data_IF_070301727306
#
_entry.id   IF_070301727306
#
_cell.length_a   1.000
_cell.length_b   1.000
_cell.length_c   1.000
_cell.angle_alpha   90.00
_cell.angle_beta   90.00
_cell.angle_gamma   90.00
#
_symmetry.space_group_name_H-M   'P 1'
#
loop_
_entity.id
_entity.type
_entity.pdbx_description
1 polymer ?
#
# COMPACT_ATOMS: atom_id res chain seq x y z
N UNK A 1 -9.13 28.16 -16.90
CA UNK A 1 -9.89 26.92 -16.55
C UNK A 1 -8.87 25.62 -17.66
N UNK A 2 -7.75 25.39 -17.03
CA UNK A 2 -7.54 24.36 -18.02
C UNK A 2 -7.78 23.03 -17.43
N UNK A 3 -8.65 22.33 -18.43
CA UNK A 3 -9.14 21.10 -18.32
C UNK A 3 -7.85 19.91 -18.23
N UNK A 4 -7.18 19.61 -17.40
CA UNK A 4 -6.22 18.66 -17.13
C UNK A 4 -7.00 17.38 -17.03
N UNK A 5 -6.91 17.01 -18.65
CA UNK A 5 -7.37 15.50 -18.92
C UNK A 5 -5.87 14.78 -18.81
N UNK A 6 -5.71 13.96 -17.35
CA UNK A 6 -5.12 13.28 -16.86
C UNK A 6 -5.17 11.57 -17.95
N UNK A 7 -4.44 11.73 -19.30
CA UNK A 7 -4.49 10.40 -19.90
C UNK A 7 -3.77 9.57 -18.89
N UNK A 8 -4.23 8.86 -18.58
CA UNK A 8 -3.91 7.28 -18.07
C UNK A 8 -2.96 6.91 -19.56
N UNK A 9 -1.50 6.88 -19.09
CA UNK A 9 -0.19 6.26 -19.96
C UNK A 9 0.16 5.02 -19.47
N UNK A 10 -0.09 3.73 -19.74
CA UNK A 10 0.80 2.71 -19.12
C UNK A 10 2.23 2.86 -19.40
N UNK A 11 3.03 4.27 -20.21
CA UNK A 11 4.25 4.13 -20.08
C UNK A 11 4.85 5.11 -19.26
N UNK A 12 4.14 5.68 -18.37
CA UNK A 12 4.63 6.64 -17.38
C UNK A 12 5.13 6.19 -15.72
N UNK A 13 5.62 4.80 -15.83
CA UNK A 13 5.99 3.78 -14.71
C UNK A 13 7.39 4.58 -15.27
N UNK A 14 8.24 5.04 -14.79
CA UNK A 14 9.55 5.87 -14.15
C UNK A 14 10.64 4.63 -14.69
N UNK A 15 11.02 4.13 -15.25
CA UNK A 15 11.88 2.86 -15.43
C UNK A 15 12.61 2.33 -13.83
N UNK A 16 12.71 2.71 -13.53
CA UNK A 16 13.09 2.70 -11.97
C UNK A 16 12.52 1.94 -10.97
N UNK A 17 11.31 1.97 -10.76
CA UNK A 17 10.12 1.12 -10.63
C UNK A 17 9.89 -0.51 -11.18
N UNK A 18 10.48 -1.11 -11.67
CA UNK A 18 10.00 -2.35 -12.08
C UNK A 18 10.22 -3.67 -11.15
N UNK A 19 9.18 -3.98 -10.79
CA UNK A 19 9.10 -5.14 -9.59
C UNK A 19 9.89 -6.16 -10.28
N UNK A 20 10.65 -7.08 -9.84
CA UNK A 20 10.53 -8.24 -10.40
C UNK A 20 10.11 -9.24 -9.71
N UNK A 21 8.68 -9.22 -10.91
CA UNK A 21 7.86 -10.25 -11.23
C UNK A 21 8.51 -11.53 -10.66
N UNK A 22 8.61 -12.46 -9.83
CA UNK A 22 9.42 -13.69 -9.56
C UNK A 22 9.06 -14.81 -10.93
N UNK A 23 8.81 -15.06 -12.20
CA UNK A 23 8.87 -15.34 -13.04
C UNK A 23 9.01 -17.21 -12.70
N UNK A 24 10.05 -17.46 -11.78
CA UNK A 24 9.62 -18.97 -11.80
C UNK A 24 8.76 -19.73 -10.92
N UNK A 25 7.56 -19.03 -10.30
CA UNK A 25 6.70 -19.52 -9.50
C UNK A 25 5.10 -19.63 -10.33
N UNK A 26 5.50 -19.33 -11.46
CA UNK A 26 3.92 -19.59 -12.68
C UNK A 26 3.48 -20.62 -12.90
N UNK A 27 4.23 -21.62 -12.37
CA UNK A 27 3.68 -23.37 -12.98
C UNK A 27 2.97 -24.01 -11.71
N UNK A 28 2.39 -23.03 -11.03
CA UNK A 28 1.64 -23.84 -9.65
C UNK A 28 0.79 -22.51 -9.63
N UNK A 29 0.80 -21.51 -9.87
CA UNK A 29 -0.62 -20.57 -9.78
C UNK A 29 -1.96 -20.50 -9.88
N UNK A 30 -2.99 -20.31 -9.25
CA UNK A 30 -4.03 -20.56 -9.21
C UNK A 30 -4.85 -19.36 -10.76
N UNK A 31 -5.31 -20.06 -11.79
CA UNK A 31 -6.20 -19.17 -12.66
C UNK A 31 -7.08 -18.76 -12.04
N UNK A 32 -7.55 -17.43 -12.79
CA UNK A 32 -8.95 -16.77 -11.88
C UNK A 32 -9.81 -17.28 -13.37
N UNK A 33 -10.85 -17.49 -13.27
CA UNK A 33 -11.88 -17.59 -14.18
C UNK A 33 -13.77 -16.57 -13.63
N UNK A 34 -13.92 -15.92 -14.95
CA UNK A 34 -15.67 -15.72 -14.76
C UNK A 34 -16.02 -16.57 -13.78
N UNK A 35 -16.87 -16.07 -12.37
CA UNK A 35 -17.59 -16.71 -11.37
C UNK A 35 -16.86 -17.01 -10.20
N UNK A 36 -15.65 -17.01 -10.28
CA UNK A 36 -14.80 -16.82 -8.91
C UNK A 36 -15.09 -16.22 -7.85
N UNK A 37 -15.10 -16.60 -6.81
CA UNK A 37 -15.15 -16.08 -5.66
C UNK A 37 -13.56 -15.45 -5.15
N UNK A 38 -13.37 -14.42 -4.74
CA UNK A 38 -12.30 -14.03 -4.50
C UNK A 38 -12.49 -13.15 -2.96
N UNK A 39 -11.28 -13.51 -2.05
CA UNK A 39 -11.43 -13.16 -0.65
C UNK A 39 -10.19 -12.39 -0.80
N UNK A 40 -10.27 -10.93 -0.61
CA UNK A 40 -9.58 -9.89 -0.11
C UNK A 40 -9.44 -9.33 1.33
N UNK A 41 -7.99 -8.96 1.70
CA UNK A 41 -7.73 -8.51 3.23
C UNK A 41 -7.28 -7.46 3.00
N UNK A 42 -7.46 -6.80 3.49
CA UNK A 42 -7.00 -5.20 3.48
C UNK A 42 -6.36 -4.54 5.18
N UNK A 43 -4.78 -4.42 5.17
CA UNK A 43 -4.11 -3.93 7.05
C UNK A 43 -3.31 -3.37 7.12
N UNK A 44 -3.74 -2.14 7.31
CA UNK A 44 -2.59 -1.02 7.48
C UNK A 44 -1.63 -1.71 8.98
N UNK A 45 -0.63 -2.22 8.53
CA UNK A 45 0.18 -3.16 9.54
C UNK A 45 1.01 -2.46 10.75
N UNK A 46 0.68 -0.77 10.40
CA UNK A 46 1.42 -0.25 11.70
C UNK A 46 2.93 0.30 11.46
N UNK A 47 3.75 -0.50 10.58
CA UNK A 47 5.25 -0.78 10.91
C UNK A 47 5.44 -1.96 11.73
N UNK A 48 4.52 -2.80 11.87
CA UNK A 48 4.65 -3.59 13.12
C UNK A 48 5.28 -3.04 14.73
N UNK A 49 5.18 -1.55 14.70
CA UNK A 49 5.24 -1.10 16.28
C UNK A 49 3.89 -0.06 16.87
N UNK A 50 2.95 -0.68 15.74
CA UNK A 50 1.04 0.25 16.40
C UNK A 50 0.83 -1.47 17.02
N UNK A 51 1.17 -1.51 18.06
CA UNK A 51 0.37 -2.35 19.13
C UNK A 51 -0.58 -1.83 20.11
N UNK A 52 -1.76 -2.55 20.81
CA UNK A 52 -2.81 -2.22 21.33
C UNK A 52 -1.94 -1.24 22.80
N UNK A 53 -0.77 -1.23 22.80
CA UNK A 53 0.10 -0.08 24.03
C UNK A 53 0.95 0.69 23.41
N UNK A 54 0.67 1.13 21.94
CA UNK A 54 1.49 2.04 21.15
C UNK A 54 1.04 3.28 21.63
N UNK A 55 1.95 3.99 22.45
CA UNK A 55 2.09 5.09 22.88
C UNK A 55 2.31 6.27 21.72
N UNK A 56 2.05 6.76 21.07
CA UNK A 56 2.71 6.93 19.97
C UNK A 56 1.93 8.91 19.68
N UNK A 57 3.17 9.34 19.41
CA UNK A 57 2.70 10.89 19.39
C UNK A 57 1.98 11.39 18.64
N UNK A 58 1.57 11.07 17.45
CA UNK A 58 1.11 11.54 16.63
C UNK A 58 -0.61 11.29 16.96
N UNK A 59 -0.97 10.17 17.45
CA UNK A 59 -2.05 9.51 18.36
C UNK A 59 -2.39 10.21 19.70
N UNK A 60 -1.41 11.09 19.61
CA UNK A 60 -1.92 12.02 21.34
C UNK A 60 -1.23 11.56 22.36
N UNK A 61 -0.23 10.58 22.29
CA UNK A 61 1.00 10.01 23.24
C UNK A 61 2.10 10.48 23.15
N UNK A 62 3.34 10.41 23.43
CA UNK A 62 4.65 10.61 23.93
C UNK A 62 5.63 9.89 23.09
N UNK A 63 5.60 8.89 23.09
CA UNK A 63 6.69 8.15 22.17
C UNK A 63 6.67 8.05 21.02
N UNK A 64 8.15 8.47 20.53
CA UNK A 64 8.47 8.14 18.78
C UNK A 64 8.43 7.02 18.50
N UNK A 65 9.69 6.30 19.52
CA UNK A 65 9.83 4.83 19.31
C UNK A 65 8.61 3.65 20.09
N UNK A 66 7.95 3.46 19.48
CA UNK A 66 6.73 2.92 20.48
C UNK A 66 6.93 1.28 21.13
N UNK A 67 7.96 0.30 19.71
CA UNK A 67 8.32 -0.54 20.52
C UNK A 67 9.81 -1.22 20.07
N UNK A 68 10.37 -1.81 20.99
CA UNK A 68 11.29 -2.90 21.06
C UNK A 68 11.29 -3.33 19.54
N UNK A 69 13.04 -3.74 19.20
CA UNK A 69 13.35 -4.83 18.08
C UNK A 69 12.34 -5.99 18.17
N UNK A 70 12.89 -6.39 19.42
CA UNK A 70 11.89 -7.58 19.83
C UNK A 70 9.97 -7.55 19.72
N UNK A 71 9.83 -6.90 19.87
CA UNK A 71 8.26 -6.30 19.67
C UNK A 71 7.67 -6.32 18.78
N UNK A 72 8.78 -5.48 17.85
CA UNK A 72 8.61 -5.29 16.16
C UNK A 72 8.81 -6.82 15.49
N UNK A 73 9.72 -7.34 15.93
CA UNK A 73 9.56 -9.66 15.67
C UNK A 73 8.53 -10.18 15.74
N UNK A 74 8.17 -9.79 16.75
CA UNK A 74 6.86 -10.57 17.59
C UNK A 74 5.48 -10.30 17.15
N UNK A 75 5.73 -9.10 16.96
CA UNK A 75 4.28 -8.60 15.44
C UNK A 75 4.05 -8.94 14.45
N UNK A 76 5.26 -8.69 14.15
CA UNK A 76 5.69 -9.21 12.50
C UNK A 76 5.23 -10.84 12.29
N UNK A 77 5.85 -11.94 13.11
CA UNK A 77 5.21 -12.94 13.46
C UNK A 77 3.78 -13.45 13.61
N UNK A 78 3.51 -12.19 14.39
CA UNK A 78 1.63 -12.69 14.78
C UNK A 78 0.63 -12.31 13.32
N UNK A 79 1.66 -11.29 12.75
CA UNK A 79 0.83 -10.62 11.31
C UNK A 79 0.97 -11.49 10.70
N UNK A 80 2.15 -12.34 10.05
CA UNK A 80 2.16 -13.67 9.42
C UNK A 80 1.46 -14.45 9.34
N UNK A 81 1.54 -14.92 10.85
CA UNK A 81 0.39 -15.95 11.14
C UNK A 81 -0.61 -16.14 10.89
N UNK A 82 -1.41 -15.08 11.49
CA UNK A 82 -3.07 -14.43 10.50
C UNK A 82 -3.30 -14.43 9.17
N UNK A 83 -2.46 -13.83 8.57
CA UNK A 83 -2.33 -13.36 6.82
C UNK A 83 -2.12 -15.05 6.57
N UNK A 84 -1.52 -16.34 7.34
CA UNK A 84 -1.35 -17.68 6.91
C UNK A 84 -2.95 -18.27 7.38
N UNK A 85 -3.21 -17.66 8.62
CA UNK A 85 -4.45 -18.53 8.70
C UNK A 85 -6.02 -17.91 7.79
N UNK A 86 -5.75 -16.86 7.25
CA UNK A 86 -7.08 -16.14 6.68
C UNK A 86 -6.85 -16.49 5.63
N UNK A 87 -5.61 -17.23 5.20
CA UNK A 87 -4.82 -17.71 3.83
C UNK A 87 -6.01 -17.02 2.38
N UNK A 88 -6.00 -15.58 2.29
CA UNK A 88 -7.05 -15.16 1.31
C UNK A 88 -6.39 -14.85 -0.26
N UNK A 89 -6.84 -14.51 -1.24
CA UNK A 89 -6.68 -14.85 -2.46
C UNK A 89 -5.75 -13.20 -2.77
N UNK A 90 -6.22 -12.31 -2.09
CA UNK A 90 -5.52 -11.11 -2.67
C UNK A 90 -5.51 -10.37 -1.09
N UNK A 91 -4.04 -9.68 -0.70
CA UNK A 91 -3.93 -9.18 0.25
C UNK A 91 -3.11 -7.69 -0.16
N UNK A 92 -3.66 -6.18 0.75
CA UNK A 92 -3.38 -5.38 0.77
C UNK A 92 -2.88 -5.10 1.74
N UNK A 93 -1.50 -4.74 1.76
CA UNK A 93 -1.16 -3.67 3.41
C UNK A 93 -0.36 -2.46 3.09
N UNK A 94 -0.48 -1.81 4.09
CA UNK A 94 -0.35 -0.84 3.98
C UNK A 94 0.75 -0.42 5.25
N UNK A 95 1.54 0.79 5.59
CA UNK A 95 2.91 0.85 6.31
C UNK A 95 3.71 -0.14 6.46
N UNK A 96 4.35 -0.94 5.42
CA UNK A 96 5.21 -2.07 5.34
C UNK A 96 6.83 -1.11 5.68
N UNK A 97 7.73 -1.69 6.39
CA UNK A 97 8.45 -0.84 6.73
C UNK A 97 10.05 -1.74 5.83
N UNK A 98 11.06 -1.34 5.48
CA UNK A 98 12.08 -1.91 5.13
C UNK A 98 13.13 -1.48 5.26
N UNK A 99 13.74 -0.53 5.74
CA UNK A 99 14.92 0.20 7.06
C UNK A 99 14.36 1.58 7.22
N UNK A 100 13.38 1.37 8.39
CA UNK A 100 12.95 2.72 8.99
C UNK A 100 13.48 2.72 10.33
N UNK A 101 14.00 3.61 11.02
CA UNK A 101 14.63 4.05 12.32
C UNK A 101 13.17 3.49 13.22
N UNK A 102 11.86 3.91 13.16
CA UNK A 102 11.18 3.41 14.00
C UNK A 102 10.52 2.23 14.25
N UNK A 103 10.90 1.04 12.91
CA UNK A 103 10.84 0.00 13.34
C UNK A 103 12.71 -1.09 13.52
N UNK A 104 13.44 -0.31 13.92
CA UNK A 104 14.60 -0.39 14.38
C UNK A 104 15.43 -1.25 13.06
N UNK A 105 15.07 -0.66 11.75
CA UNK A 105 15.85 -0.95 10.77
C UNK A 105 15.23 -3.03 10.03
N UNK A 106 14.45 -3.22 10.69
CA UNK A 106 14.14 -4.29 10.40
C UNK A 106 12.99 -3.98 8.89
N UNK A 107 13.60 -5.63 7.78
CA UNK A 107 13.08 -5.48 6.68
C UNK A 107 11.38 -6.35 6.72
N UNK A 108 10.71 -5.72 7.17
CA UNK A 108 9.31 -6.15 6.79
C UNK A 108 8.60 -7.00 6.15
N UNK A 109 8.69 -6.00 4.67
CA UNK A 109 8.89 -6.35 3.56
C UNK A 109 9.35 -8.02 3.22
N UNK A 110 10.72 -8.08 3.58
CA UNK A 110 11.39 -9.30 2.97
C UNK A 110 10.55 -10.59 4.01
N UNK A 111 10.45 -10.44 5.78
CA UNK A 111 9.47 -11.27 6.73
C UNK A 111 8.63 -11.48 5.57
N UNK A 112 7.23 -10.72 5.42
CA UNK A 112 6.23 -11.01 4.86
C UNK A 112 6.17 -12.19 3.72
N UNK A 113 7.60 -11.85 2.40
CA UNK A 113 7.58 -12.62 1.70
C UNK A 113 7.73 -14.30 1.53
N UNK A 114 8.68 -13.99 2.94
CA UNK A 114 9.26 -15.40 3.74
C UNK A 114 8.45 -16.03 3.45
N UNK A 115 7.51 -15.56 4.40
CA UNK A 115 6.19 -16.15 5.57
C UNK A 115 5.50 -16.88 4.56
N UNK A 116 5.40 -15.88 3.41
CA UNK A 116 4.36 -16.52 2.22
C UNK A 116 4.65 -16.40 0.93
N UNK A 117 5.10 -17.10 0.89
CA UNK A 117 6.28 -18.06 -0.59
C UNK A 117 5.08 -17.99 -1.45
N UNK A 118 3.53 -18.87 -1.33
CA UNK A 118 2.61 -18.82 -2.33
C UNK A 118 2.34 -17.64 -2.96
N UNK A 119 2.33 -16.62 -2.74
CA UNK A 119 1.93 -15.37 -3.20
C UNK A 119 2.95 -14.82 -4.28
N UNK A 120 2.30 -13.90 -4.94
CA UNK A 120 3.33 -12.75 -6.02
C UNK A 120 3.62 -11.66 -5.13
N UNK A 121 4.01 -11.01 -5.03
CA UNK A 121 4.38 -9.68 -4.25
C UNK A 121 4.54 -8.39 -5.20
N UNK A 122 4.11 -7.69 -5.23
CA UNK A 122 4.57 -6.26 -5.79
C UNK A 122 4.65 -4.93 -4.09
N UNK A 123 5.86 -4.37 -4.24
CA UNK A 123 5.61 -3.22 -3.29
C UNK A 123 6.62 -2.21 -3.73
N UNK A 124 5.71 -1.04 -3.64
CA UNK A 124 6.16 0.32 -3.76
C UNK A 124 5.93 1.36 -2.17
N UNK A 125 7.25 1.88 -2.47
CA UNK A 125 7.51 3.11 -1.37
C UNK A 125 6.54 4.23 -1.43
N UNK A 126 6.06 4.05 -0.45
CA UNK A 126 4.67 5.51 -0.11
C UNK A 126 5.20 6.38 0.90
N UNK A 127 6.27 6.02 1.15
CA UNK A 127 7.05 7.71 2.13
C UNK A 127 8.51 7.07 2.17
N UNK A 128 9.37 7.60 1.62
CA UNK A 128 10.55 7.60 1.55
C UNK A 128 11.66 8.84 1.87
N UNK A 129 12.35 8.86 2.98
CA UNK A 129 13.25 10.13 3.68
C UNK A 129 14.23 9.88 4.17
N UNK A 130 15.37 10.20 4.17
CA UNK A 130 16.71 9.90 5.00
C UNK A 130 16.39 10.44 6.38
N UNK A 131 15.62 11.39 6.65
CA UNK A 131 15.86 11.97 8.00
C UNK A 131 14.35 12.89 7.75
N UNK A 132 13.18 12.62 9.27
CA UNK A 132 12.34 13.38 9.66
C UNK A 132 12.97 13.92 11.00
N UNK A 133 13.39 15.10 11.21
CA UNK A 133 14.03 15.65 12.39
C UNK A 133 13.44 15.92 13.49
N UNK A 134 11.69 16.08 13.15
CA UNK A 134 10.93 15.82 14.47
C UNK A 134 10.01 15.00 15.22
N UNK A 135 9.67 14.33 15.66
CA UNK A 135 9.91 15.54 16.93
C UNK A 135 11.40 15.10 17.67
N UNK A 136 11.75 15.46 19.39
CA UNK A 136 12.26 15.09 19.73
C UNK A 136 12.33 13.71 20.85
N UNK A 137 13.22 12.75 20.86
CA UNK A 137 14.22 12.40 19.78
C UNK A 137 13.54 12.31 18.09
N UNK A 138 14.01 12.52 16.87
CA UNK A 138 13.88 12.52 15.81
C UNK A 138 13.16 11.27 15.55
N UNK A 139 12.54 11.21 14.32
CA UNK A 139 11.89 9.81 14.04
C UNK A 139 12.67 9.12 12.97
N UNK A 140 13.82 9.98 12.57
CA UNK A 140 15.26 9.58 11.46
C UNK A 140 14.83 9.21 10.17
N UNK A 141 15.65 8.45 9.58
CA UNK A 141 14.82 7.76 8.24
C UNK A 141 13.92 6.61 8.34
N UNK A 142 13.02 7.09 7.37
CA UNK A 142 11.69 6.33 7.24
C UNK A 142 11.73 5.46 5.34
N UNK A 143 11.24 4.33 5.48
CA UNK A 143 11.20 4.03 3.90
C UNK A 143 10.52 2.94 4.31
N UNK A 144 8.93 3.05 4.05
CA UNK A 144 7.65 2.79 4.62
C UNK A 144 6.89 2.57 3.07
N UNK A 145 6.44 1.55 2.46
CA UNK A 145 5.82 1.61 1.31
C UNK A 145 4.16 0.44 1.52
N UNK A 146 3.36 0.56 0.68
CA UNK A 146 2.51 -0.54 0.21
C UNK A 146 2.85 -1.45 -0.13
N UNK A 147 2.51 -2.54 -0.11
CA UNK A 147 2.57 -4.18 -0.71
C UNK A 147 1.21 -4.68 -1.06
N UNK A 148 1.13 -5.32 -2.04
CA UNK A 148 -0.11 -6.18 -2.31
C UNK A 148 0.83 -7.42 -2.74
N UNK A 149 -0.58 -8.27 -2.16
CA UNK A 149 -0.25 -10.07 -2.42
C UNK A 149 -1.30 -10.57 -3.52
N UNK A 150 -0.65 -11.59 -4.24
CA UNK A 150 -2.11 -12.42 -4.94
C UNK A 150 -1.03 -13.63 -5.23
N UNK A 151 -2.32 -14.95 -4.91
CA UNK A 151 -2.31 -15.86 -5.34
C UNK A 151 -2.39 -16.05 -6.81
N UNK A 152 -2.94 -15.65 -7.14
CA UNK A 152 -2.94 -15.11 -8.85
C UNK A 152 -1.91 -14.76 -9.31
N UNK A 153 -1.87 -15.26 -10.82
CA UNK A 153 -0.07 -14.55 -11.42
C UNK A 153 -0.45 -13.21 -11.89
N UNK A 154 0.15 -11.98 -11.44
CA UNK A 154 -0.06 -10.63 -11.77
C UNK A 154 0.92 -11.07 -13.12
N UNK A 155 -0.12 -10.13 -14.09
CA UNK A 155 0.69 -10.00 -15.39
C UNK A 155 1.56 -8.71 -15.62
N UNK A 156 1.24 -7.56 -14.56
CA UNK A 156 1.47 -5.90 -14.69
C UNK A 156 1.48 -5.57 -13.14
N UNK A 157 2.55 -4.83 -12.84
CA UNK A 157 2.09 -4.31 -11.74
C UNK A 157 2.63 -3.24 -11.47
N UNK A 158 2.09 -1.57 -11.50
CA UNK A 158 3.31 -0.38 -11.86
C UNK A 158 2.85 0.81 -10.72
N UNK A 159 3.40 1.81 -10.08
CA UNK A 159 3.40 2.34 -9.28
C UNK A 159 2.93 3.83 -9.57
N UNK A 160 1.95 4.23 -9.14
CA UNK A 160 1.47 5.65 -9.48
C UNK A 160 1.75 6.79 -8.37
N UNK A 161 2.11 7.48 -8.76
CA UNK A 161 2.44 8.52 -7.53
C UNK A 161 1.08 9.25 -7.86
N UNK A 162 0.55 9.57 -6.50
CA UNK A 162 -0.48 10.72 -6.42
C UNK A 162 -0.20 12.02 -6.40
N UNK A 163 -1.04 13.12 -6.37
CA UNK A 163 -0.99 14.16 -5.76
C UNK A 163 -0.28 14.60 -4.54
N UNK A 164 0.91 16.03 -4.38
CA UNK A 164 1.13 16.35 -2.91
C UNK A 164 0.89 17.26 -2.63
N UNK A 165 0.23 17.40 -1.67
CA UNK A 165 -0.32 18.81 -1.51
C UNK A 165 0.95 19.96 -0.67
N UNK A 166 1.81 19.21 -0.49
CA UNK A 166 2.89 20.30 0.22
C UNK A 166 3.99 21.04 -0.83
N UNK A 167 4.47 21.88 -0.70
CA UNK A 167 5.27 23.10 -1.52
C UNK A 167 6.86 22.77 -0.79
N UNK A 168 7.67 23.13 -1.96
CA UNK A 168 9.34 22.94 -1.04
C UNK A 168 9.44 24.09 -0.32
N UNK A 169 10.15 23.71 0.93
CA UNK A 169 11.07 22.55 0.95
C UNK A 169 10.36 21.22 1.75
N UNK A 170 8.69 21.72 2.44
CA UNK A 170 8.48 21.04 3.25
C UNK A 170 7.78 19.59 2.63
N UNK A 171 7.58 19.47 1.20
CA UNK A 171 7.68 17.99 0.51
C UNK A 171 9.31 17.31 0.68
N UNK A 172 9.95 17.88 0.92
CA UNK A 172 11.12 16.74 1.15
C UNK A 172 10.66 16.05 2.14
N UNK A 173 10.13 16.45 3.44
CA UNK A 173 10.33 15.28 4.37
C UNK A 173 9.68 15.15 4.57
N UNK A 174 8.05 15.36 3.39
CA UNK A 174 6.57 14.69 3.47
C UNK A 174 6.12 13.41 3.06
N UNK A 175 5.23 12.92 3.05
CA UNK A 175 4.64 12.03 2.67
C UNK A 175 4.55 12.46 1.11
N UNK A 176 4.80 11.27 0.08
CA UNK A 176 5.10 11.00 -1.06
C UNK A 176 3.96 9.52 -1.59
N UNK A 177 2.98 9.85 -1.44
CA UNK A 177 1.59 8.82 -1.40
C UNK A 177 1.88 8.56 -2.73
N UNK A 178 1.54 7.03 -2.75
CA UNK A 178 1.43 6.40 -4.31
C UNK A 178 0.23 4.84 -4.43
N UNK A 179 -0.14 4.28 -5.48
CA UNK A 179 -1.23 3.29 -5.59
C UNK A 179 0.02 2.61 -6.35
N UNK A 180 -0.26 0.94 -5.67
CA UNK A 180 -0.06 0.21 -6.48
C UNK A 180 -1.49 -0.20 -7.44
N UNK A 181 -1.14 0.09 -8.76
CA UNK A 181 -1.65 -0.97 -9.86
C UNK A 181 -1.80 -2.33 -10.00
N UNK A 182 -1.98 -3.44 -9.95
CA UNK A 182 -2.02 -5.03 -10.67
C UNK A 182 -2.63 -5.15 -11.43
N UNK A 183 -2.25 -6.11 -12.41
CA UNK A 183 -3.03 -7.00 -13.03
C UNK A 183 -3.29 -8.38 -13.46
N UNK A 184 -4.63 -9.10 -13.31
CA UNK A 184 -4.54 -10.02 -12.75
C UNK A 184 -5.31 -10.76 -14.33
N UNK A 185 -4.62 -11.12 -14.86
CA UNK A 185 -5.38 -11.92 -16.37
C UNK A 185 -6.94 -12.99 -15.80
N UNK A 186 -8.19 -13.02 -16.41
CA UNK A 186 -8.99 -13.86 -16.29
C UNK A 186 -9.24 -14.51 -17.54
N UNK A 187 -8.82 -16.07 -17.07
CA UNK A 187 -9.19 -16.89 -18.21
C UNK A 187 -10.22 -16.94 -18.97
N UNK A 188 -10.08 -17.80 -20.20
CA UNK A 188 -11.26 -17.51 -21.43
C UNK A 188 -11.68 -16.12 -21.72
N UNK A 189 -11.07 -15.07 -21.69
CA UNK A 189 -11.45 -13.41 -21.71
C UNK A 189 -10.58 -12.74 -22.34
N UNK A 190 -10.42 -11.24 -22.69
CA UNK A 190 -9.52 -10.53 -23.15
C UNK A 190 -9.71 -9.35 -21.64
N UNK A 191 -9.97 -9.87 -20.82
CA UNK A 191 -10.08 -8.58 -19.75
C UNK A 191 -9.55 -9.30 -18.17
N UNK A 192 -9.36 -8.20 -17.49
CA UNK A 192 -8.46 -8.09 -16.56
C UNK A 192 -8.66 -7.91 -14.92
N UNK A 193 -8.74 -8.22 -13.68
CA UNK A 193 -9.25 -7.65 -12.51
C UNK A 193 -7.83 -7.27 -11.93
N UNK A 194 -8.30 -5.97 -12.21
CA UNK A 194 -6.84 -4.19 -11.65
C UNK A 194 -7.62 -3.97 -10.08
N UNK A 195 -6.45 -4.82 -9.41
CA UNK A 195 -5.93 -4.60 -8.45
C UNK A 195 -5.04 -3.06 -7.61
N UNK A 196 -5.82 -2.53 -6.95
CA UNK A 196 -5.57 -1.47 -6.50
C UNK A 196 -5.06 -1.14 -5.17
N UNK A 197 -4.39 -1.08 -4.75
CA UNK A 197 -3.77 -1.20 -3.00
C UNK A 197 -3.62 0.51 -3.16
N UNK A 198 -3.99 1.09 -1.68
CA UNK A 198 -3.53 2.79 -1.64
C UNK A 198 -3.47 2.78 -0.04
N UNK A 199 -2.84 3.69 0.07
CA UNK A 199 -2.89 4.63 1.37
C UNK A 199 -2.78 6.34 1.22
N UNK A 200 -3.92 6.61 1.03
CA UNK A 200 -4.07 7.94 0.82
C UNK A 200 -3.62 9.23 2.18
N UNK A 201 -3.77 10.30 1.57
CA UNK A 201 -3.26 11.41 2.77
C UNK A 201 -3.59 11.70 4.46
N UNK A 202 -3.25 11.54 5.22
CA UNK A 202 -3.91 11.95 6.25
C UNK A 202 -4.12 13.39 6.88
N UNK A 203 -2.84 13.75 6.33
CA UNK A 203 -2.69 15.19 7.55
C UNK A 203 -2.41 16.39 7.00
N UNK A 204 -3.31 16.57 5.72
CA UNK A 204 -3.84 17.47 4.60
C UNK A 204 -5.08 18.84 4.99
N UNK A 205 -4.71 19.80 4.65
CA UNK A 205 -6.35 20.55 4.99
C UNK A 205 -7.14 19.80 4.39
N UNK A 206 -7.28 19.11 3.28
CA UNK A 206 -8.59 18.80 2.47
C UNK A 206 -8.51 18.72 0.82
N UNK A 207 -7.05 19.96 0.21
CA UNK A 207 -6.90 19.65 -1.03
C UNK A 207 -6.30 18.15 -1.71
N UNK A 208 -4.94 17.88 -0.82
CA UNK A 208 -4.56 16.97 -1.14
C UNK A 208 -5.29 15.70 -1.15
N UNK A 209 -6.04 15.20 0.15
CA UNK A 209 -7.33 14.22 -0.20
C UNK A 209 -8.07 14.41 -1.26
N UNK A 210 -8.72 15.33 -1.75
CA UNK A 210 -9.77 15.74 -2.78
C UNK A 210 -8.80 15.40 -3.88
N UNK A 211 -8.01 15.83 -4.07
CA UNK A 211 -6.90 15.16 -5.39
C UNK A 211 -6.46 13.95 -5.93
N UNK A 212 -5.91 13.56 -4.26
CA UNK A 212 -5.98 11.62 -4.54
C UNK A 212 -7.11 10.98 -4.90
N UNK A 213 -7.86 11.33 -3.99
CA UNK A 213 -9.25 10.97 -4.47
C UNK A 213 -10.16 10.50 -5.46
N UNK A 214 -9.82 11.79 -6.29
CA UNK A 214 -10.30 12.72 -7.83
C UNK A 214 -9.05 11.24 -8.79
N UNK A 215 -8.34 11.64 -8.14
CA UNK A 215 -7.49 10.60 -9.35
C UNK A 215 -7.25 9.22 -8.91
N UNK A 216 -7.40 8.67 -7.73
CA UNK A 216 -8.06 7.05 -7.95
C UNK A 216 -9.36 7.13 -8.86
N UNK A 217 -10.47 7.83 -8.28
CA UNK A 217 -11.59 7.48 -8.71
C UNK A 217 -11.41 7.89 -10.59
N UNK A 218 -10.78 8.31 -11.00
CA UNK A 218 -10.19 8.49 -12.77
C UNK A 218 -9.65 7.20 -13.32
N UNK A 219 -8.88 6.60 -12.40
CA UNK A 219 -8.14 5.66 -12.87
C UNK A 219 -9.26 4.49 -12.49
N UNK A 220 -9.70 4.44 -11.38
CA UNK A 220 -10.68 2.95 -11.23
C UNK A 220 -12.13 3.34 -12.78
N UNK A 221 -12.12 4.65 -13.23
CA UNK A 221 -13.24 4.47 -13.98
C UNK A 221 -12.38 3.92 -15.82
N UNK A 222 -11.53 4.36 -15.61
CA UNK A 222 -10.48 4.09 -16.99
C UNK A 222 -10.56 2.88 -17.06
N UNK A 223 -10.47 1.70 -15.97
CA UNK A 223 -10.14 0.67 -16.36
C UNK A 223 -11.78 -0.20 -16.53
N UNK A 224 -12.87 0.46 -15.57
CA UNK A 224 -13.82 -0.20 -15.79
C UNK A 224 -14.57 0.53 -17.25
N UNK A 225 -14.26 1.09 -17.88
CA UNK A 225 -14.66 1.74 -19.33
C UNK A 225 -13.95 1.16 -20.25
N UNK A 226 -12.70 0.49 -19.79
CA UNK A 226 -11.96 -1.10 -21.07
C UNK A 226 -12.44 -2.15 -20.70
N UNK A 227 -13.59 -2.01 -19.69
CA UNK A 227 -14.23 -3.67 -19.18
C UNK A 227 -13.45 -4.22 -18.64
N UNK A 228 -12.77 -4.17 -17.68
CA UNK A 228 -11.73 -4.24 -16.78
C UNK A 228 -12.98 -4.58 -15.42
N UNK A 229 -12.44 -5.52 -14.57
CA UNK A 229 -13.27 -5.74 -13.22
C UNK A 229 -12.28 -5.04 -12.32
N UNK A 230 -12.50 -3.88 -11.34
CA UNK A 230 -11.89 -3.38 -10.44
C UNK A 230 -12.06 -3.44 -9.28
N UNK A 231 -10.61 -3.96 -8.21
CA UNK A 231 -11.04 -3.83 -6.96
C UNK A 231 -9.79 -2.84 -6.52
N UNK A 232 -10.61 -1.48 -5.20
CA UNK A 232 -9.32 -0.89 -4.48
C UNK A 232 -9.77 -0.76 -3.01
N UNK A 233 -8.21 -1.15 -2.71
CA UNK A 233 -8.55 -1.16 -1.50
C UNK A 233 -7.30 -0.83 -0.62
N UNK A 234 -7.14 -0.70 0.98
CA UNK A 234 -6.37 0.13 1.94
C UNK A 234 -6.47 0.92 2.35
N UNK A 235 -6.26 1.78 3.20
CA UNK A 235 -5.86 3.01 4.10
C UNK A 235 -6.64 4.12 3.69
N UNK A 236 -7.68 4.57 2.97
CA UNK A 236 -8.00 5.94 2.68
C UNK A 236 -7.91 6.97 3.33
N UNK A 237 -7.51 6.80 4.81
CA UNK A 237 -7.34 7.97 5.74
C UNK A 237 -8.67 9.19 6.21
N UNK A 238 -9.58 8.00 5.19
CA UNK A 238 -11.61 9.43 5.37
C UNK A 238 -12.21 8.38 5.43
N UNK A 239 -13.29 8.63 6.71
CA UNK A 239 -14.60 8.18 7.00
C UNK A 239 -15.72 8.24 6.14
N UNK A 240 -16.08 7.25 6.14
CA UNK A 240 -17.49 7.48 5.44
C UNK A 240 -18.86 8.34 5.63
N UNK A 241 -18.98 9.24 5.00
CA UNK A 241 -20.24 10.56 4.58
C UNK A 241 -21.17 10.10 5.72
N UNK A 242 -21.68 8.71 6.11
CA UNK A 242 -22.77 8.16 6.89
C UNK A 242 -22.15 7.85 8.15
N UNK A 243 -21.34 7.27 8.44
CA UNK A 243 -20.73 6.89 9.60
C UNK A 243 -20.67 8.02 10.46
N UNK A 244 -21.34 7.45 12.06
CA UNK A 244 -21.43 8.14 13.12
C UNK A 244 -19.77 8.49 13.62
N UNK A 245 -19.46 9.23 13.59
CA UNK A 245 -17.96 9.40 14.58
C UNK A 245 -17.76 10.21 15.85
N UNK A 246 -19.19 9.97 16.69
CA UNK A 246 -19.76 10.38 17.44
C UNK A 246 -19.45 9.33 18.84
N UNK A 247 -18.86 8.13 18.51
CA UNK A 247 -18.51 6.87 19.61
C UNK A 247 -17.25 6.98 20.08
#
# INVERSE_FOLDING_TARGET
SEDLTVTYNDQQATQDDSFPTDTNKLSQQKELSIGDNISVVTWNIGYGSLGANADFFMDGGDSVYTSTKEQVLTNMSAITEELNSLSPDIILLQEVDEKSSRSHKINEASIIKDELPSYNSSYAYNYKTLMVPYPIPPIGQVASGIMTLSTYPVSTACRIKLPCPFSYPIRLCNLKRCLIVSKVPIDGTDKELVIVNLHLEAYDSGEGKAAQTKMLADILQAETDKGNYVIAGGDFNQTFSNTDISA
#
